data_IF_517830033741
#
_entry.id   IF_517830033741
#
_cell.length_a   1.000
_cell.length_b   1.000
_cell.length_c   1.000
_cell.angle_alpha   90.00
_cell.angle_beta   90.00
_cell.angle_gamma   90.00
#
_symmetry.space_group_name_H-M   'P 1'
#
loop_
_entity.id
_entity.type
_entity.pdbx_description
1 polymer ?
#
# COMPACT_ATOMS: atom_id res chain seq x y z
N UNK A 1 1.26 27.70 25.30
CA UNK A 1 1.68 27.49 23.85
C UNK A 1 2.25 28.62 22.73
N UNK A 2 3.47 28.56 22.58
CA UNK A 2 4.30 28.95 21.51
C UNK A 2 4.02 28.79 20.36
N UNK A 3 3.64 29.67 19.92
CA UNK A 3 3.17 29.61 17.98
C UNK A 3 4.12 29.86 16.82
N UNK A 4 5.06 28.78 17.10
CA UNK A 4 6.48 29.73 16.33
C UNK A 4 6.69 28.47 15.13
N UNK A 5 6.34 28.87 14.19
CA UNK A 5 7.06 27.57 12.90
C UNK A 5 8.13 27.15 13.03
N UNK A 6 8.14 26.42 13.49
CA UNK A 6 9.65 25.07 13.51
C UNK A 6 9.65 24.10 11.79
N UNK A 7 10.92 23.96 11.84
CA UNK A 7 11.24 23.18 10.37
C UNK A 7 12.23 21.78 11.12
N UNK A 8 11.97 20.52 11.45
CA UNK A 8 12.42 19.38 11.34
C UNK A 8 12.76 18.69 10.86
N UNK A 9 14.32 18.32 10.79
CA UNK A 9 14.71 17.50 9.62
C UNK A 9 15.22 16.35 10.25
N UNK A 10 14.22 14.88 9.72
CA UNK A 10 14.50 13.56 10.07
C UNK A 10 15.08 12.52 9.11
N UNK A 11 15.23 11.47 9.01
CA UNK A 11 15.54 10.51 8.51
C UNK A 11 14.14 8.84 9.33
N UNK A 12 14.02 9.39 10.07
CA UNK A 12 12.92 8.82 10.97
C UNK A 12 11.55 8.64 10.14
N UNK A 13 10.76 8.18 9.88
CA UNK A 13 9.74 8.62 9.01
C UNK A 13 8.29 8.15 9.71
N UNK A 14 8.38 7.67 11.09
CA UNK A 14 7.37 7.22 12.30
C UNK A 14 7.47 8.58 12.66
N UNK A 15 8.50 9.52 13.20
CA UNK A 15 8.57 10.74 13.39
C UNK A 15 8.13 11.83 13.07
N UNK A 16 8.27 11.59 11.84
CA UNK A 16 8.19 12.87 10.67
C UNK A 16 6.17 12.68 10.94
N UNK A 17 6.06 11.46 10.41
CA UNK A 17 4.16 11.19 10.23
C UNK A 17 3.62 11.76 11.79
N UNK A 18 3.90 11.50 12.79
CA UNK A 18 3.46 11.87 14.19
C UNK A 18 3.41 13.43 14.65
N UNK A 19 4.89 13.92 14.38
CA UNK A 19 4.84 15.19 15.04
C UNK A 19 4.87 16.28 13.68
N UNK A 20 5.06 16.03 12.45
CA UNK A 20 4.56 17.06 11.58
C UNK A 20 3.20 17.80 10.91
N UNK A 21 2.92 19.13 11.31
CA UNK A 21 1.48 19.59 10.28
C UNK A 21 1.68 19.37 8.79
N UNK A 22 2.85 19.01 8.32
CA UNK A 22 3.48 18.91 7.04
C UNK A 22 4.64 18.39 7.21
N UNK A 23 4.19 17.74 6.08
CA UNK A 23 5.64 16.67 5.38
C UNK A 23 6.59 17.10 3.77
N UNK A 24 7.50 17.24 3.62
CA UNK A 24 8.53 17.16 2.71
C UNK A 24 9.62 16.22 2.60
N UNK A 25 8.66 15.32 1.85
CA UNK A 25 9.97 14.37 1.63
C UNK A 25 10.69 15.12 -0.05
N UNK A 26 12.54 14.41 0.62
CA UNK A 26 13.32 15.25 -0.16
C UNK A 26 14.11 14.12 -1.09
N UNK A 27 14.37 13.67 -2.06
CA UNK A 27 14.92 12.78 -2.66
C UNK A 27 16.17 13.91 -3.32
N UNK A 28 17.52 13.23 -3.74
CA UNK A 28 18.47 13.74 -4.15
C UNK A 28 18.54 15.16 -4.24
N UNK A 29 18.11 15.60 -3.16
CA UNK A 29 17.88 17.58 -3.17
C UNK A 29 17.04 18.09 -3.58
N UNK A 30 15.92 17.20 -4.47
CA UNK A 30 14.77 17.63 -4.47
C UNK A 30 13.85 17.12 -4.45
N UNK A 31 12.38 17.94 -3.60
CA UNK A 31 11.05 17.66 -3.47
C UNK A 31 10.31 17.35 -4.11
N UNK A 32 10.36 15.88 -3.92
CA UNK A 32 9.57 14.85 -4.60
C UNK A 32 7.86 15.29 -4.06
N UNK A 33 7.72 15.55 -3.03
CA UNK A 33 6.19 15.84 -2.36
C UNK A 33 5.54 16.66 -1.07
N UNK A 34 4.93 17.57 -1.11
CA UNK A 34 4.92 18.20 0.54
C UNK A 34 3.08 18.13 0.44
N UNK A 35 2.87 17.47 1.38
CA UNK A 35 1.52 17.66 1.78
C UNK A 35 1.32 17.31 3.91
N UNK A 36 0.09 17.30 3.93
CA UNK A 36 -0.18 16.22 5.38
C UNK A 36 0.49 15.05 5.29
N UNK A 37 0.60 14.99 6.56
CA UNK A 37 1.29 13.08 6.59
C UNK A 37 0.30 12.65 6.28
N UNK A 38 -1.23 12.71 6.46
CA UNK A 38 -2.11 11.47 5.50
C UNK A 38 -1.70 11.45 4.39
N UNK A 39 -1.93 12.49 3.53
CA UNK A 39 -1.80 12.81 2.23
C UNK A 39 -0.73 12.19 1.62
N UNK A 40 0.63 12.37 2.48
CA UNK A 40 1.87 12.00 1.58
C UNK A 40 2.06 10.45 1.67
N UNK A 41 1.12 9.99 3.20
CA UNK A 41 1.46 8.62 3.51
C UNK A 41 0.11 7.69 2.31
N UNK A 42 -0.86 8.29 2.38
CA UNK A 42 -2.04 7.62 1.58
C UNK A 42 -2.32 7.82 0.11
N UNK A 43 -1.46 8.73 0.04
CA UNK A 43 -1.82 9.30 -1.43
C UNK A 43 -0.42 9.83 -2.80
N UNK A 44 0.56 8.83 -2.08
CA UNK A 44 1.91 8.89 -2.74
C UNK A 44 1.83 9.52 -4.00
N UNK A 45 2.65 10.88 -4.53
CA UNK A 45 2.87 10.90 -5.99
C UNK A 45 3.84 9.96 -7.06
N UNK A 46 4.44 9.67 -6.34
CA UNK A 46 5.61 8.90 -7.11
C UNK A 46 5.38 7.74 -6.13
N UNK A 47 6.48 6.83 -6.75
CA UNK A 47 6.70 4.98 -6.34
C UNK A 47 8.02 5.67 -5.21
N UNK A 48 8.54 7.12 -5.04
CA UNK A 48 9.85 6.75 -4.23
C UNK A 48 9.62 7.02 -2.85
N UNK A 49 8.24 8.01 -3.04
CA UNK A 49 7.83 8.49 -1.65
C UNK A 49 6.87 7.17 -1.45
N UNK A 50 6.13 6.56 -1.83
CA UNK A 50 5.34 5.42 -1.79
C UNK A 50 6.22 4.55 -0.88
N UNK A 51 7.28 3.96 -1.61
CA UNK A 51 8.45 3.16 -0.65
C UNK A 51 9.43 3.73 0.18
N UNK A 52 9.26 4.80 0.33
CA UNK A 52 10.21 5.65 1.24
C UNK A 52 9.46 5.93 2.76
N UNK A 53 8.24 5.91 2.83
CA UNK A 53 7.31 6.11 3.91
C UNK A 53 6.65 4.78 4.18
N UNK A 54 7.54 3.93 4.34
CA UNK A 54 7.13 2.42 5.31
C UNK A 54 7.21 1.25 3.86
N UNK A 55 6.63 0.60 4.12
CA UNK A 55 6.24 -1.02 3.16
C UNK A 55 5.20 -0.80 1.98
N UNK A 56 5.64 -0.81 0.43
CA UNK A 56 4.64 -0.55 0.26
C UNK A 56 4.66 -1.82 -1.14
N UNK A 57 3.30 -2.08 -1.63
CA UNK A 57 3.13 -3.15 -2.52
C UNK A 57 2.90 -3.20 -4.10
N UNK A 58 3.73 -3.30 -4.77
CA UNK A 58 4.00 -2.65 -6.21
C UNK A 58 3.64 -3.31 -7.45
N UNK A 59 2.30 -3.18 -8.02
CA UNK A 59 1.82 -4.60 -8.88
C UNK A 59 1.64 -3.43 -10.33
N UNK A 60 2.45 -4.07 -11.48
CA UNK A 60 2.44 -3.43 -12.90
C UNK A 60 1.85 -3.87 -13.27
N UNK A 61 0.85 -3.05 -14.03
CA UNK A 61 0.20 -3.24 -15.52
C UNK A 61 -0.57 -2.36 -16.06
N UNK A 62 -1.77 -2.56 -16.89
CA UNK A 62 -2.02 -1.38 -17.77
C UNK A 62 -3.42 -0.96 -17.66
N UNK A 63 -3.39 0.19 -18.10
CA UNK A 63 -5.43 0.85 -17.81
C UNK A 63 -6.23 0.17 -19.02
N UNK A 64 -7.13 -0.60 -19.14
CA UNK A 64 -8.05 -0.05 -19.94
C UNK A 64 -9.82 -0.13 -19.73
N UNK A 65 -10.38 1.02 -20.34
CA UNK A 65 -11.71 1.32 -20.04
C UNK A 65 -11.85 1.18 -18.43
N UNK A 66 -10.90 1.85 -17.37
CA UNK A 66 -11.43 2.31 -16.33
C UNK A 66 -10.97 1.10 -15.93
N UNK A 67 -10.54 0.03 -16.18
CA UNK A 67 -9.66 -1.29 -15.66
C UNK A 67 -8.31 -1.04 -15.08
N UNK A 68 -7.67 -1.37 -14.21
CA UNK A 68 -6.46 -2.19 -13.93
C UNK A 68 -6.00 -3.44 -14.36
N UNK A 69 -5.49 -3.81 -15.02
CA UNK A 69 -5.43 -5.15 -15.46
C UNK A 69 -3.64 -5.61 -15.89
N UNK A 70 -3.53 -7.01 -14.84
CA UNK A 70 -2.06 -7.45 -14.52
C UNK A 70 -2.49 -9.18 -14.03
N UNK A 71 -1.88 -9.90 -15.34
CA UNK A 71 -1.63 -10.95 -15.18
C UNK A 71 -3.25 -11.72 -15.19
N UNK A 72 -3.70 -11.57 -13.67
CA UNK A 72 -4.87 -12.61 -13.15
C UNK A 72 -5.95 -11.64 -12.26
N UNK A 73 -5.16 -10.04 -12.28
CA UNK A 73 -6.01 -9.15 -11.43
C UNK A 73 -7.06 -8.40 -12.84
N UNK A 74 -8.29 -8.16 -12.39
CA UNK A 74 -8.10 -6.87 -13.19
C UNK A 74 -9.44 -6.39 -11.37
N UNK A 75 -8.80 -4.70 -12.11
CA UNK A 75 -9.28 -3.93 -10.20
C UNK A 75 -10.18 -2.63 -11.27
N UNK A 76 -11.74 -2.88 -10.54
CA UNK A 76 -12.38 -1.63 -11.47
C UNK A 76 -11.98 0.04 -10.29
N UNK A 77 -11.23 0.59 -11.16
CA UNK A 77 -10.63 2.18 -11.21
C UNK A 77 -11.56 2.97 -10.47
N UNK A 78 -11.36 3.90 -9.53
CA UNK A 78 -12.01 4.94 -9.33
C UNK A 78 -12.60 5.69 -10.53
N UNK A 79 -13.43 6.40 -10.61
CA UNK A 79 -14.29 7.00 -11.79
C UNK A 79 -13.69 8.48 -11.95
N UNK A 80 -13.01 8.94 -11.04
CA UNK A 80 -12.01 9.92 -10.41
C UNK A 80 -11.11 10.10 -11.21
N UNK A 81 -10.33 8.94 -11.52
CA UNK A 81 -9.44 8.58 -12.21
C UNK A 81 -9.08 8.52 -14.01
N UNK A 82 -8.62 9.08 -14.26
CA UNK A 82 -8.60 9.32 -15.88
C UNK A 82 -7.20 8.80 -16.58
N UNK A 83 -7.16 7.92 -16.83
CA UNK A 83 -5.87 6.74 -18.31
C UNK A 83 -6.38 7.26 -19.11
N UNK A 84 -5.34 6.72 -20.05
CA UNK A 84 -5.78 6.31 -21.46
C UNK A 84 -5.61 5.07 -21.43
N UNK A 85 -6.67 4.50 -22.73
CA UNK A 85 -6.35 3.17 -22.52
C UNK A 85 -5.09 2.22 -22.93
N UNK A 86 -4.78 1.58 -22.65
CA UNK A 86 -3.63 0.72 -23.01
C UNK A 86 -2.46 1.66 -22.36
N UNK A 87 -2.65 2.65 -21.52
CA UNK A 87 -1.49 2.60 -21.05
C UNK A 87 -1.14 2.51 -19.53
N UNK A 88 0.62 1.63 -19.40
CA UNK A 88 0.96 1.44 -18.39
C UNK A 88 0.78 2.08 -17.29
N UNK A 89 0.47 1.54 -15.99
CA UNK A 89 0.10 1.82 -14.66
C UNK A 89 1.12 0.96 -13.29
N UNK A 90 1.19 1.77 -12.45
CA UNK A 90 1.12 0.68 -11.20
C UNK A 90 0.38 1.09 -10.38
N UNK A 91 0.44 -0.32 -9.79
CA UNK A 91 -0.58 -0.17 -8.52
C UNK A 91 -0.16 -0.31 -7.31
N UNK A 92 -0.23 0.56 -6.61
CA UNK A 92 0.92 1.13 -5.20
C UNK A 92 -0.66 0.87 -4.28
N UNK A 93 -0.06 -0.18 -3.12
CA UNK A 93 -1.21 -0.02 -1.81
C UNK A 93 -0.50 -0.39 -0.86
N UNK A 94 -1.02 -0.41 0.29
CA UNK A 94 -0.05 -0.59 1.45
C UNK A 94 -0.52 -2.17 2.28
N UNK A 95 0.50 -2.75 2.72
CA UNK A 95 0.38 -4.07 3.37
C UNK A 95 -1.08 -4.30 4.40
N UNK A 96 -1.22 -3.01 4.87
CA UNK A 96 -2.85 -3.14 5.99
C UNK A 96 -4.13 -2.66 5.38
N UNK A 97 -4.21 -2.80 3.91
CA UNK A 97 -4.85 -2.66 3.45
C UNK A 97 -5.43 -3.87 2.25
N UNK A 98 -4.64 -4.65 2.23
CA UNK A 98 -4.80 -6.22 2.04
C UNK A 98 -5.24 -6.99 3.35
N UNK A 99 -6.41 -7.26 2.41
CA UNK A 99 -6.92 -8.78 3.56
C UNK A 99 -6.63 -9.91 2.89
N UNK A 100 -6.56 -10.93 3.99
CA UNK A 100 -6.73 -12.59 3.68
C UNK A 100 -7.98 -13.12 4.12
N UNK A 101 -9.01 -13.31 3.31
CA UNK A 101 -10.23 -13.53 3.72
C UNK A 101 -10.01 -14.79 2.70
N UNK A 102 -11.19 -16.16 3.38
CA UNK A 102 -11.35 -17.06 2.43
C UNK A 102 -12.57 -16.51 1.84
N UNK A 103 -13.09 -17.17 0.58
CA UNK A 103 -13.95 -17.28 -0.41
C UNK A 103 -15.29 -16.85 0.16
N UNK A 104 -15.09 -17.97 1.19
CA UNK A 104 -16.78 -17.64 1.83
C UNK A 104 -16.93 -16.43 2.52
N UNK A 105 -15.83 -16.13 3.18
CA UNK A 105 -15.96 -14.63 3.55
C UNK A 105 -16.01 -13.15 3.01
N UNK A 106 -15.89 -13.15 1.61
CA UNK A 106 -15.88 -11.97 1.05
C UNK A 106 -17.40 -11.15 1.20
N UNK A 107 -17.20 -9.92 2.13
CA UNK A 107 -18.41 -8.70 1.92
C UNK A 107 -18.48 -7.82 0.86
N UNK A 108 -19.37 -7.59 -0.07
CA UNK A 108 -19.46 -6.36 -1.19
C UNK A 108 -18.56 -5.07 -1.16
N UNK A 109 -18.09 -5.26 0.12
CA UNK A 109 -17.08 -4.21 0.06
C UNK A 109 -15.81 -3.99 -0.51
N UNK A 110 -15.46 -5.25 -0.54
CA UNK A 110 -14.01 -5.77 -0.80
C UNK A 110 -13.58 -6.03 -2.30
N UNK A 111 -12.76 -5.65 -2.82
CA UNK A 111 -12.44 -6.35 -4.67
C UNK A 111 -11.30 -7.21 -4.37
N UNK A 112 -11.70 -8.45 -4.61
CA UNK A 112 -11.08 -9.89 -5.08
C UNK A 112 -9.55 -9.52 -5.67
N UNK A 113 -8.62 -9.49 -4.89
CA UNK A 113 -7.56 -9.36 -5.81
C UNK A 113 -6.61 -10.42 -6.76
N UNK A 114 -6.44 -11.22 -5.84
CA UNK A 114 -5.95 -12.86 -6.67
C UNK A 114 -6.13 -13.41 -5.52
N UNK A 115 -5.57 -15.17 -5.86
CA UNK A 115 -5.57 -16.15 -5.04
C UNK A 115 -3.88 -16.24 -4.93
N UNK A 116 -3.72 -16.51 -3.77
CA UNK A 116 -1.84 -16.47 -3.79
C UNK A 116 -1.58 -17.96 -2.16
N UNK A 117 -0.44 -18.20 -2.19
CA UNK A 117 0.05 -19.23 -1.18
C UNK A 117 0.22 -17.92 -0.10
N UNK A 118 0.20 -17.96 1.34
CA UNK A 118 1.27 -17.83 2.25
C UNK A 118 2.46 -18.49 2.05
N UNK A 119 3.68 -17.88 1.87
CA UNK A 119 4.77 -18.26 2.26
C UNK A 119 5.70 -18.07 3.40
N UNK A 120 5.78 -17.47 4.01
CA UNK A 120 6.56 -17.07 5.42
C UNK A 120 5.12 -16.48 6.23
N UNK A 121 5.15 -16.41 7.97
CA UNK A 121 4.67 -15.31 8.49
C UNK A 121 5.38 -14.89 9.92
N UNK A 122 5.57 -13.63 10.40
CA UNK A 122 6.26 -12.93 10.87
C UNK A 122 5.68 -12.36 12.23
N UNK A 123 5.68 -12.72 13.21
CA UNK A 123 4.94 -11.86 14.53
C UNK A 123 6.03 -10.58 14.73
N UNK A 124 5.21 -9.47 14.72
CA UNK A 124 6.04 -8.29 14.83
C UNK A 124 5.02 -7.75 16.46
N UNK A 125 5.10 -8.36 17.04
CA UNK A 125 4.46 -7.83 18.29
C UNK A 125 3.00 -7.84 18.28
N UNK A 126 2.38 -6.45 18.13
CA UNK A 126 1.00 -5.96 17.85
C UNK A 126 0.36 -6.67 16.38
N UNK A 127 1.11 -7.38 15.37
CA UNK A 127 0.76 -7.48 14.31
C UNK A 127 1.42 -8.73 13.73
N UNK A 128 0.75 -9.49 12.54
CA UNK A 128 1.75 -10.23 11.81
C UNK A 128 1.98 -9.88 10.61
N UNK A 129 3.54 -10.16 10.10
CA UNK A 129 3.76 -9.76 8.56
C UNK A 129 3.87 -10.96 7.86
N UNK A 130 3.08 -10.85 6.95
CA UNK A 130 2.53 -12.24 6.48
C UNK A 130 3.17 -12.16 4.73
N UNK A 131 4.22 -12.56 4.09
CA UNK A 131 4.36 -12.74 2.87
C UNK A 131 3.48 -13.81 1.78
N UNK A 132 3.22 -13.01 0.81
CA UNK A 132 2.12 -13.84 0.01
C UNK A 132 2.89 -14.00 -1.21
N UNK A 133 2.63 -15.19 -2.08
CA UNK A 133 3.23 -15.44 -3.22
C UNK A 133 1.68 -15.55 -3.98
N UNK A 134 1.48 -14.35 -4.85
CA UNK A 134 0.84 -14.34 -5.78
C UNK A 134 0.95 -15.70 -7.12
N UNK A 135 -0.61 -16.07 -7.34
CA UNK A 135 -0.93 -16.72 -8.71
C UNK A 135 -0.34 -15.71 -10.00
N UNK A 136 0.83 -15.26 -10.39
CA UNK A 136 1.36 -14.87 -11.03
C UNK A 136 2.23 -16.18 -11.78
N UNK A 137 2.60 -15.60 -13.06
CA UNK A 137 4.10 -16.32 -13.99
C UNK A 137 4.98 -16.45 -13.28
N UNK A 138 5.13 -15.03 -12.70
CA UNK A 138 6.84 -14.60 -12.21
C UNK A 138 6.90 -14.73 -10.58
N UNK A 139 5.56 -15.31 -10.28
CA UNK A 139 5.50 -15.75 -8.80
C UNK A 139 5.79 -14.50 -8.02
N UNK A 140 5.34 -13.25 -8.10
CA UNK A 140 5.37 -11.80 -7.93
C UNK A 140 5.23 -12.13 -6.02
N UNK A 141 5.51 -11.40 -4.69
CA UNK A 141 4.93 -11.02 -3.64
C UNK A 141 4.29 -10.28 -3.36
N UNK A 142 3.88 -10.29 -2.52
CA UNK A 142 2.86 -9.16 -1.78
C UNK A 142 3.45 -8.94 0.17
N UNK A 143 3.53 -7.80 0.53
CA UNK A 143 3.21 -8.19 1.87
C UNK A 143 1.98 -7.74 2.15
N UNK A 144 1.56 -8.21 3.16
CA UNK A 144 -0.07 -8.00 4.08
C UNK A 144 0.41 -8.20 5.57
N UNK A 145 -0.11 -7.49 5.97
CA UNK A 145 0.07 -6.79 7.77
C UNK A 145 -1.32 -6.99 8.18
N UNK A 146 -1.53 -7.86 9.13
CA UNK A 146 -2.53 -8.44 9.83
C UNK A 146 -2.57 -8.19 11.72
N UNK A 147 -3.50 -7.22 12.43
CA UNK A 147 -3.56 -6.96 13.31
C UNK A 147 -3.52 -8.45 13.79
N UNK A 148 -3.31 -8.67 15.58
CA UNK A 148 -3.26 -9.91 16.21
C UNK A 148 -4.35 -10.00 16.55
N UNK A 149 -5.65 -9.34 16.94
CA UNK A 149 -6.55 -9.29 16.96
C UNK A 149 -7.64 -10.16 15.94
N UNK A 150 -7.31 -10.52 14.98
CA UNK A 150 -7.73 -10.79 13.74
C UNK A 150 -7.08 -12.50 13.84
N UNK A 151 -6.10 -12.49 14.58
CA UNK A 151 -5.22 -13.91 14.38
C UNK A 151 -6.09 -15.13 14.80
N UNK A 152 -6.78 -14.91 15.98
CA UNK A 152 -7.60 -15.83 16.59
C UNK A 152 -9.27 -15.97 15.85
N UNK A 153 -9.74 -14.97 15.08
CA UNK A 153 -10.77 -14.89 14.22
C UNK A 153 -10.38 -15.48 12.95
N UNK A 154 -9.54 -15.37 12.68
CA UNK A 154 -9.55 -16.22 10.71
C UNK A 154 -7.92 -16.64 11.08
N UNK A 155 -8.04 -17.83 11.56
CA UNK A 155 -6.68 -18.50 11.56
C UNK A 155 -6.09 -18.77 9.93
N UNK A 156 -4.79 -18.61 9.86
CA UNK A 156 -4.08 -19.30 8.39
C UNK A 156 -4.08 -20.42 8.45
N UNK A 157 -4.48 -21.56 7.38
CA UNK A 157 -4.50 -22.86 7.24
C UNK A 157 -2.73 -23.23 6.42
#
# INVERSE_FOLDING_TARGET
>A
QINVPAIFITHDQEEALEIGDRIAVLNQGKIEQIGTPYDVYNKPETEYVATFLGTANLLLGVVNNGIFEAENIDLQLPDDIRFKNGQAAKLVFRPEDVFLRHPENLTQHYQKLIDGWIEEVSFVGSYERISVRLNFRNGQKIIVTRPKSETEIYPLK
#
